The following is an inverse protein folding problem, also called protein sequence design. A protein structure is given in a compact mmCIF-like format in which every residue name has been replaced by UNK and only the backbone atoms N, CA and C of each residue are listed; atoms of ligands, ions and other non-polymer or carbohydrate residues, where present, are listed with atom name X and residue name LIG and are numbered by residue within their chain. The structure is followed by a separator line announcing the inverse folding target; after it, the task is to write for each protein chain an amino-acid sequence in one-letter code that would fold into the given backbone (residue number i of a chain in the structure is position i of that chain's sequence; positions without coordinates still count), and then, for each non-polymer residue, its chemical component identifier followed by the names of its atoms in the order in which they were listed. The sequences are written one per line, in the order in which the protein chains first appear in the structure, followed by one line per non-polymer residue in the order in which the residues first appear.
data_IF_947216197742
#
_entry.id   IF_947216197742
#
_cell.length_a   1.000
_cell.length_b   1.000
_cell.length_c   1.000
_cell.angle_alpha   90.00
_cell.angle_beta   90.00
_cell.angle_gamma   90.00
#
_symmetry.space_group_name_H-M   'P 1'
#
loop_
_entity.id
_entity.type
_entity.pdbx_description
1 polymer ?
#
# COMPACT_ATOMS: atom_id res chain seq x y z
N UNK A 1 -7.54 -3.19 -12.32
CA UNK A 1 -5.88 -3.78 -12.25
C UNK A 1 -5.76 -4.58 -13.48
N UNK A 2 -4.59 -4.82 -13.80
CA UNK A 2 -4.60 -5.84 -14.71
C UNK A 2 -3.68 -7.25 -13.86
N UNK A 3 -4.77 -7.83 -14.15
CA UNK A 3 -4.77 -9.25 -13.39
C UNK A 3 -4.11 -10.55 -14.70
N UNK A 4 -2.90 -10.14 -14.57
CA UNK A 4 -2.09 -11.07 -15.11
C UNK A 4 -2.15 -12.47 -14.67
N UNK A 5 -3.26 -13.45 -14.36
CA UNK A 5 -3.40 -14.41 -14.04
C UNK A 5 -3.57 -14.59 -12.53
N UNK A 6 -3.91 -13.54 -11.57
CA UNK A 6 -4.61 -14.14 -10.62
C UNK A 6 -5.64 -13.43 -10.33
N UNK A 7 -6.78 -13.87 -9.44
CA UNK A 7 -8.39 -13.76 -9.15
C UNK A 7 -7.99 -12.04 -8.64
N UNK A 8 -8.86 -11.04 -9.53
CA UNK A 8 -8.69 -9.73 -8.92
C UNK A 8 -9.48 -9.91 -6.79
N UNK A 9 -10.12 -11.20 -7.12
CA UNK A 9 -10.89 -10.97 -5.82
C UNK A 9 -10.06 -11.05 -4.58
N UNK A 10 -8.83 -12.36 -5.23
CA UNK A 10 -7.79 -12.58 -4.28
C UNK A 10 -6.80 -11.64 -3.81
N UNK A 11 -6.72 -10.98 -5.01
CA UNK A 11 -5.64 -10.31 -4.82
C UNK A 11 -6.16 -9.04 -3.99
N UNK A 12 -7.45 -8.15 -4.16
CA UNK A 12 -8.00 -7.63 -2.77
C UNK A 12 -7.83 -8.15 -1.71
N UNK A 13 -8.04 -9.15 -1.30
CA UNK A 13 -8.74 -10.11 -0.28
C UNK A 13 -7.05 -10.02 0.45
N UNK A 14 -5.85 -10.40 -0.45
CA UNK A 14 -4.53 -10.48 -0.06
C UNK A 14 -3.97 -9.04 0.13
N UNK A 15 -4.40 -7.69 -0.55
CA UNK A 15 -3.57 -6.60 -0.50
C UNK A 15 -4.67 -5.45 1.21
N UNK A 16 -5.69 -6.46 1.18
CA UNK A 16 -6.67 -5.90 2.44
C UNK A 16 -6.12 -6.12 3.66
N UNK A 17 -5.81 -8.14 3.24
CA UNK A 17 -4.85 -9.18 4.91
C UNK A 17 -3.46 -8.07 5.28
N UNK A 18 -2.87 -8.11 4.21
CA UNK A 18 -1.27 -7.26 4.34
C UNK A 18 -1.91 -6.06 5.15
N UNK A 19 -2.22 -5.16 4.74
CA UNK A 19 -2.63 -3.72 5.33
C UNK A 19 -3.28 -4.10 6.65
N UNK A 20 -3.78 -4.80 7.04
CA UNK A 20 -4.56 -5.15 7.58
C UNK A 20 -3.50 -6.20 8.99
N UNK A 21 -2.35 -6.68 8.96
CA UNK A 21 -0.84 -7.52 9.18
C UNK A 21 0.04 -6.63 9.37
N UNK A 22 -0.04 -5.13 9.01
CA UNK A 22 0.86 -4.30 9.40
C UNK A 22 0.43 -3.25 10.51
N UNK A 23 -1.25 -3.32 10.41
CA UNK A 23 -1.68 -2.20 11.39
C UNK A 23 -1.65 -3.40 12.84
N UNK A 24 -1.79 -4.42 12.75
CA UNK A 24 -1.89 -5.70 14.13
C UNK A 24 -0.16 -5.73 14.05
N UNK A 25 0.77 -5.59 13.65
CA UNK A 25 2.20 -5.13 13.80
C UNK A 25 2.37 -4.09 15.17
N UNK A 26 1.65 -2.97 14.72
CA UNK A 26 1.71 -2.17 15.64
C UNK A 26 2.01 -0.80 14.75
N UNK A 27 2.41 -0.85 13.58
CA UNK A 27 2.93 0.75 12.56
C UNK A 27 0.77 1.28 12.24
N UNK A 28 1.33 2.26 11.87
CA UNK A 28 0.39 3.26 11.30
C UNK A 28 0.84 2.87 10.11
N UNK A 29 -0.32 3.02 9.71
CA UNK A 29 -0.53 2.80 8.28
C UNK A 29 -1.23 3.64 6.84
N UNK A 30 -0.79 4.16 5.58
CA UNK A 30 -1.40 4.66 4.85
C UNK A 30 -0.72 4.04 3.58
N UNK A 31 -2.15 3.17 2.64
CA UNK A 31 -1.54 2.18 1.59
C UNK A 31 -2.28 2.91 0.77
N UNK A 32 -1.85 3.53 -0.79
CA UNK A 32 -2.13 3.71 -2.02
C UNK A 32 -1.90 2.73 -3.18
N UNK A 33 -3.03 2.41 -3.72
CA UNK A 33 -3.61 1.56 -4.78
C UNK A 33 -3.92 2.03 -6.18
N UNK A 34 -2.91 2.38 -6.86
CA UNK A 34 -3.45 3.01 -8.17
C UNK A 34 -2.81 2.69 -9.49
N UNK A 35 -3.78 3.01 -10.44
CA UNK A 35 -3.26 2.33 -11.79
C UNK A 35 -2.14 3.18 -12.42
N UNK A 36 -2.13 3.10 -13.55
CA UNK A 36 -0.77 4.05 -14.13
C UNK A 36 -1.51 4.95 -14.66
N UNK A 37 -3.02 4.82 -15.05
CA UNK A 37 -3.83 5.83 -15.70
C UNK A 37 -4.36 6.65 -14.59
N UNK A 38 -3.33 6.95 -13.18
CA UNK A 38 -3.96 7.91 -12.15
C UNK A 38 -2.97 8.93 -12.05
N UNK A 39 -2.99 9.99 -12.03
CA UNK A 39 -2.32 11.31 -11.73
C UNK A 39 -1.04 10.71 -10.44
N UNK A 40 0.13 10.89 -10.70
CA UNK A 40 1.56 10.67 -10.12
C UNK A 40 1.52 11.86 -8.72
N UNK A 41 0.95 12.91 -9.02
CA UNK A 41 0.28 13.89 -7.84
C UNK A 41 0.20 13.36 -6.67
N UNK A 42 -1.04 12.20 -7.24
CA UNK A 42 -1.42 11.28 -5.61
C UNK A 42 -0.67 10.88 -4.97
N UNK A 43 0.65 10.90 -5.28
CA UNK A 43 1.21 10.29 -4.19
C UNK A 43 2.42 11.46 -3.22
N UNK A 44 2.27 12.69 -4.20
CA UNK A 44 3.13 13.75 -3.58
C UNK A 44 1.88 14.14 -2.80
N UNK A 45 0.79 14.26 -3.10
CA UNK A 45 -0.27 15.14 -2.35
C UNK A 45 -0.32 14.24 -0.95
N UNK A 46 -0.27 12.62 -0.39
CA UNK A 46 -0.13 12.17 0.12
C UNK A 46 1.23 12.19 1.20
N UNK A 47 2.23 12.26 0.61
CA UNK A 47 3.39 12.85 1.14
C UNK A 47 3.47 13.78 2.00
N UNK A 48 2.96 14.95 1.52
CA UNK A 48 3.33 16.47 1.69
C UNK A 48 2.83 16.55 3.28
N UNK A 49 3.64 17.13 3.75
CA UNK A 49 3.71 17.42 5.51
C UNK A 49 3.36 16.45 6.73
N UNK A 50 4.00 15.40 5.94
CA UNK A 50 3.95 14.00 6.60
C UNK A 50 5.74 13.50 6.56
N UNK A 51 5.63 13.05 7.99
CA UNK A 51 6.82 12.33 8.13
C UNK A 51 6.76 10.90 8.26
N UNK A 52 7.83 10.20 7.29
CA UNK A 52 6.86 8.31 6.65
C UNK A 52 8.51 8.25 7.47
N UNK A 53 8.22 7.04 8.57
CA UNK A 53 9.77 6.31 8.33
C UNK A 53 10.28 5.04 7.85
N UNK A 54 9.35 5.03 6.67
CA UNK A 54 9.51 3.97 5.40
C UNK A 54 8.63 4.68 4.32
N UNK A 55 8.96 4.53 3.18
CA UNK A 55 7.81 4.22 1.59
C UNK A 55 8.43 3.06 0.99
N UNK A 56 7.54 2.61 0.22
CA UNK A 56 7.59 1.18 -0.05
C UNK A 56 7.04 0.68 -1.34
N UNK A 57 7.20 0.07 -2.34
CA UNK A 57 6.36 -0.46 -3.74
C UNK A 57 6.71 -1.96 -3.52
N UNK A 58 5.21 -2.43 -3.73
CA UNK A 58 5.00 -3.97 -4.15
C UNK A 58 5.59 -4.62 -4.97
N UNK A 59 5.70 -5.84 -4.47
CA UNK A 59 6.09 -7.01 -5.99
C UNK A 59 5.34 -7.13 -7.05
N UNK A 60 4.06 -6.93 -6.68
CA UNK A 60 3.19 -7.23 -8.40
C UNK A 60 3.54 -5.93 -9.08
N UNK A 61 3.50 -4.83 -8.61
CA UNK A 61 4.28 -3.31 -9.11
C UNK A 61 5.56 -4.45 -10.05
N UNK A 62 6.92 -4.74 -8.86
CA UNK A 62 7.82 -4.70 -9.70
C UNK A 62 8.35 -6.02 -10.14
N UNK A 63 7.12 -7.01 -10.36
CA UNK A 63 7.18 -8.10 -10.83
C UNK A 63 6.39 -8.47 -12.52
N UNK A 64 5.47 -6.94 -12.95
CA UNK A 64 4.99 -6.95 -13.84
C UNK A 64 6.05 -6.62 -15.15
N UNK A 65 5.25 -7.54 -16.01
CA UNK A 65 6.28 -7.13 -17.38
C UNK A 65 5.55 -6.11 -18.21
N UNK A 66 4.59 -5.65 -17.37
CA UNK A 66 3.85 -4.37 -18.09
C UNK A 66 4.30 -2.72 -18.48
N UNK A 67 4.95 -2.35 -19.44
CA UNK A 67 5.63 -1.37 -19.57
C UNK A 67 4.67 0.01 -18.76
N UNK A 68 3.77 0.15 -18.41
CA UNK A 68 3.17 1.19 -18.17
C UNK A 68 2.94 1.11 -16.53
N UNK A 69 2.85 -0.42 -16.31
CA UNK A 69 3.13 -0.58 -14.59
C UNK A 69 4.76 0.08 -14.25
N UNK A 70 5.96 -0.51 -15.13
CA UNK A 70 7.14 -0.57 -15.00
C UNK A 70 7.32 1.19 -14.78
N UNK A 71 6.81 1.90 -15.53
CA UNK A 71 6.88 3.40 -15.66
C UNK A 71 6.65 4.20 -14.58
N UNK A 72 5.61 3.40 -14.15
CA UNK A 72 4.79 3.95 -12.67
C UNK A 72 5.66 3.53 -11.46
N UNK A 73 6.28 2.64 -11.92
CA UNK A 73 7.20 2.33 -10.39
C UNK A 73 8.53 3.45 -10.14
N UNK A 74 8.91 3.77 -11.57
CA UNK A 74 9.90 4.60 -11.88
C UNK A 74 9.70 5.94 -10.79
N UNK A 75 8.04 6.50 -11.37
CA UNK A 75 7.47 7.55 -11.11
C UNK A 75 7.52 7.54 -9.77
N UNK A 76 7.09 6.34 -8.86
CA UNK A 76 6.72 6.21 -7.51
C UNK A 76 8.26 6.38 -6.97
N UNK A 77 9.33 5.54 -7.11
CA UNK A 77 10.86 5.93 -6.51
C UNK A 77 10.66 7.20 -6.66
N UNK A 78 10.90 8.23 -7.73
CA UNK A 78 10.85 9.47 -8.01
C UNK A 78 10.41 10.45 -7.21
N UNK A 79 8.88 10.47 -7.03
CA UNK A 79 7.98 11.09 -5.86
C UNK A 79 8.33 10.69 -4.71
N UNK A 80 9.01 9.62 -4.61
CA UNK A 80 9.71 9.30 -2.94
C UNK A 80 10.72 9.86 -2.54
N UNK A 81 11.62 9.94 -3.62
CA UNK A 81 13.09 10.79 -3.52
C UNK A 81 12.62 12.61 -3.40
N UNK A 82 11.86 13.20 -4.42
CA UNK A 82 11.28 14.28 -4.08
C UNK A 82 11.02 14.89 -3.02
N UNK A 83 10.02 13.96 -2.24
CA UNK A 83 9.12 14.38 -0.80
C UNK A 83 9.90 13.70 0.35
N UNK A 84 10.25 12.43 0.16
CA UNK A 84 10.72 12.00 1.78
C UNK A 84 12.18 11.89 1.10
N UNK A 85 13.40 12.26 1.08
CA UNK A 85 15.09 12.02 0.15
C UNK A 85 15.74 10.52 0.97
N UNK A 86 15.01 11.35 2.29
CA UNK A 86 16.14 10.40 3.35
C UNK A 86 15.43 9.18 4.76
N UNK A 87 13.99 8.90 4.03
CA UNK A 87 12.95 8.04 4.25
C UNK A 87 13.89 7.10 3.36
N UNK A 88 13.61 5.53 4.25
CA UNK A 88 14.19 4.50 3.41
C UNK A 88 13.12 4.34 2.70
N UNK A 89 13.22 3.02 1.48
CA UNK A 89 12.21 2.36 0.49
C UNK A 89 12.48 1.12 0.80
N UNK A 90 11.70 0.41 1.06
CA UNK A 90 11.39 -1.18 1.45
C UNK A 90 10.97 -1.58 -0.36
N UNK A 91 10.96 -3.07 0.01
CA UNK A 91 10.62 -3.94 -0.96
C UNK A 91 10.53 -5.41 -0.42
N UNK A 92 8.69 -5.75 -0.70
CA UNK A 92 8.61 -6.67 -0.39
C UNK A 92 9.10 -7.71 -1.51
N UNK A 93 9.34 -9.25 -1.08
CA UNK A 93 9.71 -10.04 -1.89
C UNK A 93 9.11 -11.62 -2.49
N UNK A 94 7.60 -11.40 -1.84
CA UNK A 94 6.51 -12.07 -1.80
C UNK A 94 5.47 -10.81 -1.45
N UNK A 95 4.55 -11.76 -1.94
CA UNK A 95 3.27 -11.00 -2.09
C UNK A 95 2.78 -10.90 -0.76
N UNK A 96 3.02 -11.81 0.49
CA UNK A 96 2.41 -11.81 1.87
C UNK A 96 3.97 -11.41 2.76
N UNK A 97 4.86 -10.49 2.20
CA UNK A 97 6.27 -10.30 3.26
C UNK A 97 5.99 -8.57 3.37
N UNK A 98 5.07 -8.26 3.08
CA UNK A 98 4.90 -6.36 3.16
C UNK A 98 5.60 -6.14 4.75
N UNK A 99 4.93 -6.93 5.81
CA UNK A 99 4.70 -6.14 7.17
C UNK A 99 6.60 -6.63 7.36
N UNK A 100 7.34 -8.01 7.22
CA UNK A 100 8.43 -8.48 7.18
C UNK A 100 9.19 -7.17 6.38
N UNK A 101 8.84 -6.71 5.27
CA UNK A 101 9.87 -5.72 4.88
C UNK A 101 9.83 -4.53 5.91
N UNK A 102 8.55 -4.04 6.04
CA UNK A 102 8.63 -2.92 6.83
C UNK A 102 9.41 -2.67 8.12
N UNK A 103 8.98 -3.99 9.12
CA UNK A 103 9.41 -4.27 10.28
C UNK A 103 10.71 -4.26 10.49
N UNK A 104 11.91 -4.56 9.26
CA UNK A 104 13.01 -4.68 9.21
C UNK A 104 13.43 -3.19 9.20
N UNK A 105 12.98 -2.06 8.92
CA UNK A 105 13.69 -0.54 9.04
C UNK A 105 12.72 -0.05 9.71
N UNK A 106 11.58 -0.05 10.37
CA UNK A 106 10.51 0.52 11.31
C UNK A 106 10.39 -0.47 12.62
N UNK A 107 12.28 -0.80 13.74
CA UNK A 107 12.50 -1.34 14.68
C UNK A 107 10.55 -1.14 15.53
N UNK A 108 9.90 -1.83 16.05
CA UNK A 108 8.58 -1.51 17.36
C UNK A 108 9.40 -1.28 18.69
N UNK A 109 9.24 -0.38 19.48
CA UNK A 109 9.88 0.31 20.60
C UNK A 109 9.61 -0.62 21.57
N UNK A 110 8.40 -1.30 21.59
CA UNK A 110 7.97 -2.30 22.64
C UNK A 110 6.83 -3.48 21.66
N UNK A 111 6.45 -4.98 22.33
CA UNK A 111 5.49 -5.76 22.27
C UNK A 111 4.32 -5.02 21.86
N UNK A 112 3.59 -4.54 20.69
CA UNK A 112 2.49 -4.03 20.13
C UNK A 112 1.31 -5.66 19.95
N UNK A 113 1.75 -6.48 20.77
CA UNK A 113 0.56 -7.72 20.52
C UNK A 113 -0.69 -7.23 21.02
N UNK A 114 -1.04 -6.49 21.66
CA UNK A 114 -2.24 -5.93 22.55
C UNK A 114 -2.50 -4.22 22.07
N UNK A 115 -1.37 -4.08 21.31
CA UNK A 115 -1.52 -2.25 20.77
C UNK A 115 -1.18 -1.98 19.23
N UNK A 116 -2.51 -2.43 18.56
CA UNK A 116 -2.03 -2.14 17.37
C UNK A 116 -2.14 -0.97 16.84
N UNK A 117 -1.62 -0.54 16.14
CA UNK A 117 -1.25 0.58 14.93
C UNK A 117 -2.94 0.91 14.26
N UNK A 118 -2.42 2.30 13.88
CA UNK A 118 -3.87 2.49 13.36
C UNK A 118 -3.49 2.42 11.87
N UNK A 119 -4.95 2.35 11.22
CA UNK A 119 -5.03 2.06 9.62
C UNK A 119 -5.40 3.81 9.59
N UNK A 120 -4.44 4.64 8.87
CA UNK A 120 -4.89 5.96 8.61
C UNK A 120 -5.65 5.61 7.31
N UNK A 121 -4.84 5.45 6.54
CA UNK A 121 -6.02 5.01 5.21
C UNK A 121 -5.45 3.93 4.58
N UNK A 122 -6.75 3.54 3.38
CA UNK A 122 -6.71 2.37 2.78
C UNK A 122 -7.34 3.04 1.53
N UNK A 123 -6.35 3.02 0.28
CA UNK A 123 -7.07 3.62 -1.09
C UNK A 123 -6.62 3.22 -2.14
N UNK A 124 -7.88 3.07 -2.68
CA UNK A 124 -8.00 1.76 -4.18
C UNK A 124 -9.08 2.98 -4.97
N UNK A 125 -7.48 3.25 -5.83
CA UNK A 125 -7.68 4.51 -6.37
C UNK A 125 -8.21 3.81 -8.04
N UNK A 126 -9.45 4.06 -8.96
CA UNK A 126 -9.22 3.63 -10.46
C UNK A 126 -10.23 4.45 -10.95
N UNK A 127 -10.34 4.50 -12.48
CA UNK A 127 -11.36 5.77 -13.26
C UNK A 127 -12.33 5.04 -12.97
N UNK A 128 -13.47 5.97 -12.73
CA UNK A 128 -14.72 5.45 -12.19
C UNK A 128 -15.62 4.61 -13.76
N UNK A 129 -14.92 5.07 -14.87
CA UNK A 129 -15.08 4.53 -16.21
C UNK A 129 -14.47 2.59 -16.30
N UNK A 130 -13.72 2.29 -15.33
CA UNK A 130 -12.92 0.98 -15.30
C UNK A 130 -13.50 0.45 -14.33
N UNK A 131 -13.71 0.82 -13.03
CA UNK A 131 -13.97 -0.02 -11.89
C UNK A 131 -15.43 1.26 -11.04
N UNK A 132 -16.17 0.02 -10.86
CA UNK A 132 -17.56 0.57 -9.62
C UNK A 132 -17.43 1.05 -7.94
N UNK A 133 -15.95 1.02 -7.95
CA UNK A 133 -15.56 1.30 -6.83
C UNK A 133 -14.06 1.95 -6.48
N UNK A 134 -14.11 3.19 -6.14
CA UNK A 134 -13.36 3.55 -5.29
C UNK A 134 -13.49 3.34 -3.70
N UNK A 135 -12.32 2.89 -3.80
CA UNK A 135 -12.52 2.01 -2.15
C UNK A 135 -11.33 2.76 -1.53
N UNK A 136 -12.09 3.90 -0.34
CA UNK A 136 -11.12 4.42 0.27
C UNK A 136 -12.31 4.50 1.52
N UNK A 137 -11.31 3.86 2.25
CA UNK A 137 -11.57 3.47 3.91
C UNK A 137 -10.51 3.96 5.18
N UNK A 138 -11.19 5.17 4.96
CA UNK A 138 -10.50 6.16 6.30
C UNK A 138 -11.22 5.59 7.44
N UNK A 139 -10.46 6.00 8.73
CA UNK A 139 -10.69 5.57 9.85
C UNK A 139 -10.46 4.49 10.28
N UNK A 140 -9.81 3.74 11.02
CA UNK A 140 -9.22 2.93 11.80
C UNK A 140 -9.93 1.72 12.45
N UNK A 141 -11.18 1.48 11.77
CA UNK A 141 -11.52 0.02 12.20
C UNK A 141 -11.09 -0.98 10.68
N UNK A 142 -9.68 -1.68 11.35
CA UNK A 142 -9.87 -2.97 10.41
C UNK A 142 -11.00 -3.42 10.21
N UNK A 143 -11.96 -3.73 10.96
CA UNK A 143 -13.52 -4.12 10.49
C UNK A 143 -14.05 -4.03 9.39
N UNK A 144 -13.88 -2.90 9.15
CA UNK A 144 -14.13 -1.81 8.05
C UNK A 144 -13.18 -2.53 6.89
N UNK A 145 -11.79 -1.95 6.70
CA UNK A 145 -11.21 -3.07 5.75
C UNK A 145 -11.28 -4.30 5.42
N UNK A 146 -11.41 -5.21 6.71
CA UNK A 146 -11.79 -6.40 6.26
C UNK A 146 -13.27 -6.97 5.67
N UNK A 147 -14.00 -5.44 5.63
CA UNK A 147 -15.63 -5.82 5.44
C UNK A 147 -15.34 -6.60 3.56
N UNK A 148 -15.76 -7.35 3.27
CA UNK A 148 -16.03 -7.27 1.99
C UNK A 148 -15.08 -8.71 1.74
N UNK A 149 -14.14 -9.45 2.37
CA UNK A 149 -13.50 -10.70 2.08
C UNK A 149 -13.88 -11.43 1.92
N UNK A 150 -15.70 -11.45 2.23
CA UNK A 150 -16.50 -12.72 2.28
C UNK A 150 -17.16 -12.65 1.16
N UNK A 151 -16.43 -13.05 0.16
CA UNK A 151 -17.92 -14.16 -1.15
C UNK A 151 -16.47 -14.25 -2.24
#
# INVERSE_FOLDING_TARGET
MIAEHYDPVDVDKELRNDTAALVRSGVNVHILFQGPDQPITNIADRMNGTHWDVTGVGFGQRGAPILDVVTRFEDNLHQFRENAPLTPTVFNWGPTTLAASVIRHVPLKEDCSDKPGKSIAYEEVCPPELCEKVTVVTSGSLEELLKGIEH
#
